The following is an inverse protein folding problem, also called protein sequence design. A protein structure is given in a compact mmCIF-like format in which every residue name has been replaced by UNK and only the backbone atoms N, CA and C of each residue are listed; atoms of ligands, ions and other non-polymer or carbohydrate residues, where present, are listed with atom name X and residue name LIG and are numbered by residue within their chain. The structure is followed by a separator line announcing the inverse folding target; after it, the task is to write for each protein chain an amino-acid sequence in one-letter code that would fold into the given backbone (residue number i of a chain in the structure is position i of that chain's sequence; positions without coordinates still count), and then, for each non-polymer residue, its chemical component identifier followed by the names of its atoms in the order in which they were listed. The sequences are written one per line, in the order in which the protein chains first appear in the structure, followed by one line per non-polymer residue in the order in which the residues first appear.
data_IF_230393302675
#
_entry.id   IF_230393302675
#
_cell.length_a   1.000
_cell.length_b   1.000
_cell.length_c   1.000
_cell.angle_alpha   90.00
_cell.angle_beta   90.00
_cell.angle_gamma   90.00
#
_symmetry.space_group_name_H-M   'P 1'
#
loop_
_entity.id
_entity.type
_entity.pdbx_description
1 polymer ?
#
# COMPACT_ATOMS: atom_id res chain seq x y z
N UNK A 1 7.88 3.34 -7.09
CA UNK A 1 7.97 3.32 -8.89
C UNK A 1 8.47 4.27 -9.18
N UNK A 2 9.49 4.53 -10.25
CA UNK A 2 9.31 5.98 -10.98
C UNK A 2 9.42 5.94 -12.37
N UNK A 3 8.58 6.65 -13.53
CA UNK A 3 8.62 6.21 -14.48
C UNK A 3 8.99 7.69 -15.10
N UNK A 4 10.03 8.03 -15.93
CA UNK A 4 10.88 9.01 -16.49
C UNK A 4 9.99 9.06 -17.80
N UNK A 5 9.50 8.95 -18.42
CA UNK A 5 8.85 8.75 -19.78
C UNK A 5 7.07 9.64 -19.31
N UNK A 6 6.76 9.46 -18.46
CA UNK A 6 5.39 9.78 -18.33
C UNK A 6 5.55 10.88 -16.62
N UNK A 7 6.79 10.96 -16.62
CA UNK A 7 6.72 11.73 -15.27
C UNK A 7 5.76 11.76 -14.15
N UNK A 8 6.02 10.57 -13.41
CA UNK A 8 5.47 9.97 -12.43
C UNK A 8 6.41 9.43 -11.36
N UNK A 9 6.02 9.01 -10.07
CA UNK A 9 6.31 8.53 -8.80
C UNK A 9 4.71 7.82 -8.03
N UNK A 10 5.21 6.37 -8.21
CA UNK A 10 4.23 5.78 -7.23
C UNK A 10 4.71 5.40 -5.87
N UNK A 11 4.03 5.78 -5.11
CA UNK A 11 4.32 5.63 -3.72
C UNK A 11 4.23 4.22 -3.02
N UNK A 12 4.59 3.24 -3.24
CA UNK A 12 4.09 1.95 -2.93
C UNK A 12 3.84 1.20 -1.55
N UNK A 13 3.07 1.83 -0.78
CA UNK A 13 2.61 1.58 0.59
C UNK A 13 2.05 -0.03 0.85
N UNK A 14 2.53 -0.98 1.58
CA UNK A 14 2.61 -2.30 1.80
C UNK A 14 1.28 -2.49 2.22
N UNK A 15 0.87 -3.77 1.20
CA UNK A 15 -0.91 -3.70 1.35
C UNK A 15 -2.03 -3.52 0.53
N UNK A 16 -1.48 -2.34 0.18
CA UNK A 16 -2.66 -1.49 -0.99
C UNK A 16 -2.57 -1.68 -2.14
N UNK A 17 -2.56 -2.59 -2.44
CA UNK A 17 -2.69 -3.46 -4.09
C UNK A 17 -1.29 -2.72 -4.85
N UNK A 18 -0.61 -2.61 -4.53
CA UNK A 18 1.29 -1.91 -5.11
C UNK A 18 1.75 -2.94 -6.35
N UNK A 19 1.36 -3.93 -5.53
CA UNK A 19 2.06 -5.08 -6.90
C UNK A 19 1.09 -5.14 -8.25
N UNK A 20 -0.25 -5.41 -8.00
CA UNK A 20 -1.18 -5.25 -9.21
C UNK A 20 -0.95 -3.99 -10.28
N UNK A 21 -0.66 -2.20 -9.09
CA UNK A 21 -0.70 -1.48 -10.41
C UNK A 21 1.14 -1.84 -11.06
N UNK A 22 2.10 -2.43 -10.22
CA UNK A 22 3.60 -2.43 -10.74
C UNK A 22 3.07 -3.27 -11.80
N UNK A 23 2.66 -4.54 -12.17
CA UNK A 23 2.15 -5.84 -12.90
C UNK A 23 1.47 -4.95 -13.50
N UNK A 24 0.67 -3.74 -13.99
CA UNK A 24 -0.42 -3.23 -14.85
C UNK A 24 0.66 -2.34 -15.90
N UNK A 25 1.50 -1.57 -15.06
CA UNK A 25 2.71 -1.16 -15.36
C UNK A 25 3.61 -1.42 -16.20
N UNK A 26 4.27 -2.72 -16.00
CA UNK A 26 5.02 -3.89 -16.35
C UNK A 26 4.71 -4.21 -17.46
N UNK A 27 3.58 -4.63 -17.68
CA UNK A 27 2.81 -5.16 -18.83
C UNK A 27 2.89 -4.02 -20.01
N UNK A 28 2.35 -3.14 -19.45
CA UNK A 28 2.10 -1.90 -20.54
C UNK A 28 3.93 -1.63 -21.41
N UNK A 29 4.59 -1.65 -20.12
CA UNK A 29 6.07 -1.02 -20.38
C UNK A 29 6.82 -2.60 -21.50
N UNK A 30 6.70 -3.23 -21.30
CA UNK A 30 6.73 -4.66 -22.27
C UNK A 30 6.66 -4.28 -23.56
N UNK A 31 4.86 -3.93 -23.69
CA UNK A 31 4.57 -3.48 -25.18
C UNK A 31 5.31 -2.13 -26.04
N UNK A 32 5.48 -0.91 -25.20
CA UNK A 32 5.98 -0.26 -25.96
C UNK A 32 7.19 0.45 -25.69
N UNK A 33 8.29 -0.60 -25.20
CA UNK A 33 9.05 -0.20 -24.53
C UNK A 33 9.82 0.68 -24.16
N UNK A 34 9.22 1.28 -23.01
CA UNK A 34 9.64 2.65 -22.59
C UNK A 34 10.33 2.30 -21.29
N UNK A 35 10.84 3.63 -20.84
CA UNK A 35 12.19 2.96 -19.61
C UNK A 35 11.46 3.59 -18.50
N UNK A 36 11.18 2.25 -17.40
CA UNK A 36 10.77 2.44 -16.50
C UNK A 36 11.53 2.15 -15.48
N UNK A 37 12.04 2.80 -14.35
CA UNK A 37 13.10 2.85 -13.34
C UNK A 37 12.07 2.35 -12.35
N UNK A 38 12.28 0.52 -12.13
CA UNK A 38 12.01 -0.12 -10.53
C UNK A 38 12.99 0.04 -9.76
N UNK A 39 12.20 0.81 -8.60
CA UNK A 39 13.44 0.47 -7.14
C UNK A 39 13.80 -0.67 -6.77
N UNK A 40 13.73 -2.23 -7.25
CA UNK A 40 13.96 -3.04 -6.75
C UNK A 40 13.05 -3.56 -5.60
N UNK A 41 12.91 -4.44 -5.36
CA UNK A 41 12.19 -5.00 -3.83
C UNK A 41 12.75 -4.28 -2.92
N UNK A 42 14.29 -4.25 -3.10
CA UNK A 42 14.56 -3.20 -1.63
C UNK A 42 14.30 -1.98 -1.17
N UNK A 43 13.82 -1.17 -2.14
CA UNK A 43 13.14 0.03 -2.00
C UNK A 43 11.73 -0.08 -2.83
N UNK A 44 11.16 -0.80 -2.97
CA UNK A 44 9.84 -0.60 -3.25
C UNK A 44 9.39 0.11 -2.28
N UNK A 45 9.21 -0.28 -1.16
CA UNK A 45 8.53 1.30 0.08
C UNK A 45 9.37 2.21 0.73
N UNK A 46 9.69 2.76 -0.13
CA UNK A 46 10.76 3.69 0.26
C UNK A 46 9.84 4.90 0.56
N UNK A 47 9.70 5.97 1.36
CA UNK A 47 9.30 7.24 1.41
C UNK A 47 9.56 7.77 -0.01
N UNK A 48 8.63 9.14 0.70
CA UNK A 48 8.76 10.17 -0.57
C UNK A 48 10.18 10.51 -0.78
N UNK A 49 10.93 11.18 0.42
CA UNK A 49 11.87 11.52 0.80
C UNK A 49 13.09 11.04 0.46
N UNK A 50 13.27 9.63 1.30
CA UNK A 50 14.15 9.04 0.49
C UNK A 50 14.43 8.40 -1.27
N UNK A 51 13.12 8.36 -1.48
CA UNK A 51 13.15 8.45 -3.51
C UNK A 51 13.74 9.77 -4.06
N UNK A 52 13.46 11.28 -3.48
CA UNK A 52 14.14 12.58 -3.97
C UNK A 52 15.34 12.92 -3.61
N UNK A 53 15.86 12.39 -2.55
CA UNK A 53 17.81 12.09 -1.98
C UNK A 53 18.13 11.64 -3.60
N UNK A 54 17.64 10.35 -3.61
CA UNK A 54 18.12 9.20 -4.47
C UNK A 54 18.34 9.94 -5.94
N UNK A 55 16.56 10.12 -6.22
CA UNK A 55 16.43 10.93 -7.54
C UNK A 55 15.92 12.46 -7.38
N UNK A 56 16.72 13.41 -7.39
CA UNK A 56 16.67 14.62 -6.62
C UNK A 56 15.76 15.39 -8.02
N UNK A 57 15.71 14.98 -9.50
CA UNK A 57 15.30 15.00 -10.54
C UNK A 57 13.86 15.10 -10.82
N UNK A 58 13.87 14.16 -9.90
CA UNK A 58 11.88 13.44 -9.53
C UNK A 58 11.08 14.74 -9.59
N UNK A 59 11.30 15.41 -8.74
CA UNK A 59 11.03 16.21 -7.44
C UNK A 59 9.36 16.92 -7.93
N UNK A 60 9.39 17.25 -9.63
CA UNK A 60 8.26 17.41 -10.30
C UNK A 60 7.50 16.97 -10.67
N UNK A 61 7.40 15.51 -10.74
CA UNK A 61 6.88 14.23 -11.44
C UNK A 61 5.34 14.15 -10.47
N UNK A 62 4.87 14.00 -11.38
CA UNK A 62 2.76 13.69 -10.93
C UNK A 62 3.22 12.14 -9.43
N UNK A 63 2.82 12.55 -8.50
CA UNK A 63 2.98 11.57 -6.93
C UNK A 63 1.66 10.95 -7.21
N UNK A 64 1.63 10.32 -6.66
CA UNK A 64 0.49 9.51 -6.23
C UNK A 64 0.77 7.92 -5.82
N UNK A 65 -0.46 7.62 -4.87
CA UNK A 65 -0.12 6.16 -4.23
C UNK A 65 -1.63 5.99 -4.05
N UNK A 66 -1.93 4.40 -3.14
CA UNK A 66 -3.18 3.81 -3.09
C UNK A 66 -2.95 3.47 -1.72
N UNK A 67 -3.91 3.74 -1.10
CA UNK A 67 -4.31 3.25 0.42
C UNK A 67 -5.01 2.64 0.06
N UNK A 68 -5.61 1.83 1.66
CA UNK A 68 -6.42 0.34 2.30
C UNK A 68 -6.99 0.48 3.49
N UNK A 69 -8.46 0.73 3.71
CA UNK A 69 -8.56 0.33 5.09
C UNK A 69 -7.91 -0.24 5.82
N UNK A 70 -7.42 0.35 7.14
CA UNK A 70 -6.57 0.13 7.83
C UNK A 70 -6.71 -1.58 8.89
N UNK A 71 -8.27 -1.60 9.27
CA UNK A 71 -8.43 -2.63 9.51
C UNK A 71 -7.96 -3.57 8.35
N UNK A 72 -8.83 -3.72 6.91
CA UNK A 72 -8.13 -4.82 6.10
C UNK A 72 -7.00 -4.80 5.78
N UNK A 73 -6.21 -3.52 6.08
CA UNK A 73 -4.58 -3.72 5.53
C UNK A 73 -4.19 -4.55 6.38
N UNK A 74 -4.59 -4.51 8.03
CA UNK A 74 -3.99 -5.83 9.02
C UNK A 74 -4.05 -6.63 8.76
N UNK A 75 -5.37 -7.90 8.03
CA UNK A 75 -5.74 -8.77 8.09
C UNK A 75 -5.04 -9.28 6.80
N UNK A 76 -4.66 -8.26 6.16
CA UNK A 76 -4.24 -8.75 4.60
C UNK A 76 -2.44 -9.03 5.02
N UNK A 77 -1.83 -8.20 6.06
CA UNK A 77 -0.34 -8.43 6.59
C UNK A 77 -0.67 -9.72 7.27
N UNK A 78 -1.54 -9.81 8.00
CA UNK A 78 -1.29 -10.97 8.69
C UNK A 78 -1.28 -12.81 8.17
N UNK A 79 -2.35 -12.46 6.62
CA UNK A 79 -2.18 -13.09 5.94
C UNK A 79 -1.16 -13.82 5.13
N UNK A 80 0.16 -12.69 4.81
CA UNK A 80 0.88 -12.06 4.18
C UNK A 80 2.09 -13.26 5.15
N UNK A 81 2.77 -12.99 6.14
CA UNK A 81 3.17 -13.54 7.17
C UNK A 81 2.85 -14.64 7.49
N UNK A 82 1.85 -15.46 7.67
CA UNK A 82 1.35 -16.86 7.76
C UNK A 82 1.71 -17.46 6.24
N UNK A 83 1.97 -16.68 5.18
CA UNK A 83 2.40 -17.59 4.23
C UNK A 83 3.27 -17.78 3.84
N UNK A 84 4.38 -16.74 4.88
CA UNK A 84 5.55 -16.35 4.18
C UNK A 84 6.52 -17.31 5.45
N UNK A 85 5.77 -17.62 6.25
CA UNK A 85 6.56 -17.92 7.50
C UNK A 85 5.83 -19.59 8.24
N UNK A 86 6.56 -20.54 7.60
CA UNK A 86 6.07 -21.77 8.56
C UNK A 86 5.84 -22.31 9.95
N UNK A 87 6.67 -21.57 10.28
CA UNK A 87 6.34 -21.71 12.07
C UNK A 87 5.13 -21.14 12.95
N UNK A 88 5.07 -19.74 11.66
CA UNK A 88 3.58 -19.24 12.55
C UNK A 88 1.99 -19.54 12.06
N UNK A 89 2.04 -20.76 11.29
CA UNK A 89 0.79 -21.35 10.62
C UNK A 89 0.09 -21.42 11.44
N UNK A 90 0.39 -21.43 12.95
CA UNK A 90 -0.83 -21.51 13.70
C UNK A 90 -1.14 -20.66 14.69
N UNK A 91 -0.70 -19.40 14.35
CA UNK A 91 -0.62 -17.97 14.88
C UNK A 91 -2.41 -17.52 14.57
N UNK A 92 -3.25 -17.65 15.74
CA UNK A 92 -4.45 -16.80 15.66
C UNK A 92 -4.31 -15.26 15.13
N UNK A 93 -5.40 -14.78 14.75
CA UNK A 93 -5.76 -13.65 14.39
C UNK A 93 -5.46 -12.90 15.54
N UNK A 94 -5.95 -13.18 16.48
CA UNK A 94 -6.05 -12.63 18.16
C UNK A 94 -4.80 -12.38 18.75
N UNK A 95 -4.20 -13.72 18.51
CA UNK A 95 -2.52 -13.44 19.16
C UNK A 95 -1.81 -12.87 18.32
N UNK A 96 -1.89 -12.75 17.07
CA UNK A 96 -1.25 -11.67 15.80
C UNK A 96 -1.39 -9.97 16.41
N UNK A 97 -2.65 -9.16 16.83
CA UNK A 97 -3.07 -8.45 17.00
C UNK A 97 -2.55 -7.78 18.55
N UNK A 98 -2.74 -9.15 19.43
CA UNK A 98 -2.06 -9.01 20.73
C UNK A 98 -0.75 -8.72 21.10
N UNK A 99 -0.18 -9.10 20.12
CA UNK A 99 1.54 -8.38 19.97
C UNK A 99 1.45 -8.34 18.42
N UNK A 100 1.02 -6.92 18.28
CA UNK A 100 0.91 -6.27 16.78
C UNK A 100 2.75 -6.14 16.45
N UNK A 101 2.73 -5.28 16.96
CA UNK A 101 4.18 -4.49 17.54
C UNK A 101 5.42 -5.65 17.19
N UNK A 102 5.28 -6.72 17.65
CA UNK A 102 6.15 -7.33 17.76
C UNK A 102 6.23 -8.46 17.01
N UNK A 103 5.37 -8.66 16.30
CA UNK A 103 4.88 -9.33 14.83
C UNK A 103 5.58 -8.79 13.68
N UNK A 104 4.93 -7.42 13.28
CA UNK A 104 5.72 -6.60 12.61
C UNK A 104 7.11 -6.50 12.47
N UNK A 105 7.82 -5.93 13.54
CA UNK A 105 9.13 -5.84 13.57
C UNK A 105 9.62 -7.19 13.62
N UNK A 106 9.65 -8.00 13.98
CA UNK A 106 9.99 -9.57 13.40
C UNK A 106 9.81 -10.18 12.48
N UNK A 107 8.87 -10.04 11.94
CA UNK A 107 8.28 -10.95 10.65
C UNK A 107 7.41 -9.83 9.62
N UNK A 108 7.20 -8.96 9.38
CA UNK A 108 7.20 -7.90 8.29
C UNK A 108 8.45 -7.54 7.89
N UNK A 109 8.36 -7.25 6.99
CA UNK A 109 9.23 -6.12 5.58
C UNK A 109 9.56 -4.89 6.33
N UNK A 110 10.38 -4.11 6.41
CA UNK A 110 10.86 -2.89 6.61
C UNK A 110 9.83 -1.62 5.91
N UNK A 111 9.44 -1.15 6.70
CA UNK A 111 8.06 -0.28 6.84
C UNK A 111 6.69 -0.91 6.44
N UNK A 112 6.68 -2.02 6.41
CA UNK A 112 5.29 -2.46 6.42
C UNK A 112 4.64 -1.86 8.29
N UNK A 113 5.42 -1.76 9.13
CA UNK A 113 4.76 -1.06 10.48
C UNK A 113 4.44 0.38 10.51
N UNK A 114 4.62 0.91 9.25
CA UNK A 114 4.54 2.25 9.16
C UNK A 114 2.82 2.58 8.70
N UNK A 115 2.12 3.42 9.32
CA UNK A 115 1.19 4.23 9.05
C UNK A 115 0.98 4.88 8.03
N UNK A 116 -0.55 4.90 7.25
CA UNK A 116 -0.80 5.55 5.80
C UNK A 116 -0.04 7.13 5.63
N UNK A 117 -0.22 7.82 7.49
CA UNK A 117 0.01 8.90 6.98
C UNK A 117 1.74 9.41 7.63
N UNK A 118 2.54 8.12 7.79
CA UNK A 118 4.03 8.05 7.78
C UNK A 118 4.20 8.26 6.22
N UNK A 119 4.08 7.69 5.57
CA UNK A 119 4.16 7.98 4.00
C UNK A 119 3.40 9.24 3.15
N UNK A 120 2.34 9.72 3.33
CA UNK A 120 1.77 10.38 2.36
C UNK A 120 1.85 11.51 3.79
N UNK A 121 2.01 12.22 4.65
CA UNK A 121 2.07 13.26 5.45
C UNK A 121 3.54 13.71 5.81
N UNK A 122 3.59 15.42 5.47
CA UNK A 122 4.73 16.07 5.83
C UNK A 122 4.39 16.25 6.94
N UNK A 123 5.55 16.86 7.93
CA UNK A 123 5.39 17.51 9.27
C UNK A 123 4.40 18.82 9.66
N UNK A 124 4.05 19.18 8.44
CA UNK A 124 3.17 19.91 8.53
C UNK A 124 1.81 19.38 8.23
N UNK A 125 2.05 17.85 7.86
CA UNK A 125 0.13 17.32 8.23
C UNK A 125 -0.17 17.62 6.70
N UNK A 126 0.65 17.47 5.61
CA UNK A 126 -0.04 18.05 4.42
C UNK A 126 -0.04 17.12 3.48
N UNK A 127 -0.43 16.63 2.69
CA UNK A 127 -0.16 15.39 1.19
C UNK A 127 1.34 15.59 0.59
N UNK A 128 2.15 15.08 0.50
CA UNK A 128 3.24 14.72 0.10
C UNK A 128 3.24 14.58 -1.44
N UNK A 129 1.76 13.74 -1.91
CA UNK A 129 1.37 13.58 -3.36
C UNK A 129 0.32 13.96 -3.86
N UNK A 130 0.10 13.84 -5.55
CA UNK A 130 -0.72 14.66 -6.09
C UNK A 130 -2.26 13.91 -6.17
N UNK A 131 -2.30 12.81 -5.88
CA UNK A 131 -3.12 11.80 -5.71
C UNK A 131 -2.97 10.73 -4.81
N UNK A 132 -4.73 10.57 -4.10
CA UNK A 132 -4.54 9.51 -3.40
C UNK A 132 -5.81 8.56 -3.43
N UNK A 133 -5.38 7.68 -4.06
CA UNK A 133 -6.41 6.18 -4.57
C UNK A 133 -6.71 4.94 -3.57
N UNK A 134 -8.17 4.48 -3.45
CA UNK A 134 -8.67 3.72 -2.35
C UNK A 134 -8.52 2.49 -3.12
N UNK A 135 -8.07 1.39 -2.67
CA UNK A 135 -8.07 -0.15 -2.67
C UNK A 135 -9.83 -0.44 -3.10
N UNK A 136 -10.02 0.17 -2.16
CA UNK A 136 -11.78 0.17 -2.29
C UNK A 136 -12.49 0.06 -3.24
N UNK A 137 -11.98 1.67 -4.27
CA UNK A 137 -12.31 1.70 -5.58
C UNK A 137 -11.55 1.62 -6.37
N UNK A 138 -10.79 0.62 -6.58
CA UNK A 138 -9.35 0.37 -7.25
C UNK A 138 -9.16 0.75 -8.53
N UNK A 139 -10.03 -0.38 -9.57
CA UNK A 139 -9.78 0.08 -10.84
C UNK A 139 -10.36 2.05 -11.14
N UNK A 140 -11.18 2.24 -10.37
CA UNK A 140 -11.90 3.81 -10.96
C UNK A 140 -10.84 4.68 -10.43
N UNK A 141 -9.93 4.40 -9.04
CA UNK A 141 -9.36 5.37 -8.75
C UNK A 141 -7.74 5.49 -9.59
N UNK A 142 -7.64 4.14 -10.35
CA UNK A 142 -6.45 3.66 -11.40
C UNK A 142 -6.70 4.78 -12.94
N UNK A 143 -8.03 4.16 -13.30
CA UNK A 143 -8.15 4.69 -14.12
C UNK A 143 -7.82 6.27 -14.24
N UNK A 144 -8.21 7.13 -12.86
CA UNK A 144 -8.13 8.41 -12.98
C UNK A 144 -6.47 9.10 -12.99
N UNK A 145 -5.56 8.32 -12.44
CA UNK A 145 -4.33 8.18 -12.46
C UNK A 145 -3.70 7.98 -13.59
N UNK A 146 -4.40 6.99 -14.29
CA UNK A 146 -3.55 6.81 -15.78
C UNK A 146 -4.23 8.04 -16.77
N UNK A 147 -5.67 8.94 -16.95
CA UNK A 147 -5.84 10.00 -17.10
C UNK A 147 -4.54 11.29 -16.60
N UNK A 148 -4.44 11.51 -15.34
CA UNK A 148 -3.38 12.32 -14.98
C UNK A 148 -1.95 12.45 -15.97
N UNK A 149 -1.66 10.65 -15.69
CA UNK A 149 -0.55 10.71 -16.23
C UNK A 149 -0.39 10.48 -18.13
N UNK A 150 -1.46 11.24 -18.67
CA UNK A 150 -1.61 10.79 -20.05
C UNK A 150 -1.52 9.01 -20.75
N UNK A 151 -2.10 8.43 -19.83
CA UNK A 151 -1.95 6.90 -20.21
C UNK A 151 -3.22 6.34 -20.50
N UNK A 152 -3.42 5.39 -21.18
CA UNK A 152 -4.53 4.64 -21.41
C UNK A 152 -5.11 3.75 -20.17
N UNK A 153 -6.51 3.76 -20.57
CA UNK A 153 -6.99 2.79 -19.10
C UNK A 153 -6.35 1.56 -19.14
N UNK A 154 -5.84 1.52 -18.43
CA UNK A 154 -5.14 -0.16 -18.18
C UNK A 154 -5.86 -0.85 -17.07
N UNK A 155 -6.32 -2.55 -17.23
CA UNK A 155 -6.48 -2.75 -16.50
C UNK A 155 -5.99 -3.46 -15.64
N UNK A 156 -6.24 -3.33 -14.11
CA UNK A 156 -5.30 -4.18 -13.30
C UNK A 156 -5.93 -5.51 -12.91
N UNK A 157 -4.39 -5.96 -13.20
CA UNK A 157 -4.66 -7.65 -12.14
C UNK A 157 -5.17 -7.95 -11.37
N UNK A 158 -5.84 -8.70 -10.79
CA UNK A 158 -6.55 -9.16 -9.53
C UNK A 158 -5.13 -9.54 -8.77
N UNK A 159 -3.72 -9.09 -8.85
CA UNK A 159 -2.71 -10.23 -7.75
C UNK A 159 -3.00 -10.18 -6.55
N UNK A 160 -2.99 -11.24 -5.86
CA UNK A 160 -2.94 -11.55 -4.58
C UNK A 160 -4.25 -11.62 -4.18
N UNK A 161 -5.31 -11.56 -4.71
CA UNK A 161 -6.98 -12.18 -4.06
C UNK A 161 -7.02 -12.87 -4.05
N UNK A 162 -6.52 -13.16 -2.11
CA UNK A 162 -7.15 -14.45 -1.29
C UNK A 162 -8.25 -14.92 -2.19
N UNK A 163 -8.24 -16.30 -2.91
CA UNK A 163 -9.37 -16.65 -3.67
C UNK A 163 -10.56 -17.68 -2.85
N UNK A 164 -10.56 -17.33 -1.53
CA UNK A 164 -11.28 -17.53 -0.26
C UNK A 164 -11.15 -16.87 1.09
N UNK A 165 -10.46 -15.37 1.04
CA UNK A 165 -10.45 -14.70 2.32
C UNK A 165 -12.01 -14.24 2.68
N UNK A 166 -12.70 -15.16 4.04
CA UNK A 166 -13.80 -13.67 4.20
C UNK A 166 -13.75 -12.69 4.47
N UNK A 167 -14.50 -11.58 4.48
CA UNK A 167 -14.42 -10.40 4.94
C UNK A 167 -13.73 -9.75 5.88
N UNK A 168 -12.77 -9.36 6.19
CA UNK A 168 -11.99 -8.96 7.52
C UNK A 168 -12.39 -8.70 8.48
N UNK A 169 -13.92 -8.29 8.40
CA UNK A 169 -14.46 -7.85 9.76
C UNK A 169 -14.69 -9.07 10.85
N UNK A 170 -14.47 -10.52 9.65
CA UNK A 170 -14.67 -11.75 10.23
C UNK A 170 -13.77 -12.34 11.18
N UNK A 171 -11.73 -11.43 11.24
CA UNK A 171 -11.15 -11.95 11.97
C UNK A 171 -11.21 -11.36 13.08
N UNK A 172 -12.11 -10.19 13.47
CA UNK A 172 -11.97 -9.01 14.61
C UNK A 172 -13.22 -9.61 15.76
N UNK A 173 -12.35 -9.04 16.88
CA UNK A 173 -13.30 -9.08 18.26
C UNK A 173 -13.18 -7.92 18.25
N UNK A 174 -14.18 -7.30 19.28
CA UNK A 174 -14.02 -5.79 20.08
C UNK A 174 -12.94 -5.32 20.86
N UNK A 175 -12.19 -6.76 21.05
CA UNK A 175 -10.60 -6.33 21.66
C UNK A 175 -10.09 -5.99 20.37
N UNK A 176 -9.66 -6.63 19.75
CA UNK A 176 -8.64 -6.88 18.42
C UNK A 176 -9.13 -5.54 17.34
N UNK A 177 -9.75 -5.11 17.56
CA UNK A 177 -11.06 -4.13 16.73
C UNK A 177 -10.64 -2.80 17.32
N UNK A 178 -10.42 -2.25 19.14
CA UNK A 178 -9.68 -1.34 19.07
C UNK A 178 -8.10 -1.22 19.42
N UNK A 179 -7.93 -2.58 19.29
CA UNK A 179 -6.15 -1.94 19.61
C UNK A 179 -5.93 -1.77 17.79
N UNK A 180 -6.28 -2.51 16.78
CA UNK A 180 -5.85 -1.65 15.87
C UNK A 180 -6.48 -0.28 15.29
N UNK A 181 -7.48 0.10 16.07
CA UNK A 181 -8.03 1.45 16.17
C UNK A 181 -7.09 2.13 16.80
N UNK A 182 -6.65 2.28 17.98
CA UNK A 182 -5.60 2.59 18.73
C UNK A 182 -4.31 3.02 18.03
N UNK A 183 -3.69 2.11 17.51
CA UNK A 183 -2.61 1.98 16.66
C UNK A 183 -2.31 2.66 15.10
N UNK A 184 -3.87 2.90 14.54
CA UNK A 184 -3.77 3.57 13.08
C UNK A 184 -4.86 4.50 13.21
N UNK A 185 -4.82 5.05 14.32
CA UNK A 185 -5.99 6.07 14.78
C UNK A 185 -5.96 7.22 13.80
N UNK A 186 -4.57 7.85 13.57
CA UNK A 186 -4.38 8.75 12.38
C UNK A 186 -5.03 8.71 11.46
N UNK A 187 -4.49 7.16 10.73
CA UNK A 187 -5.13 7.41 9.66
C UNK A 187 -6.99 7.12 9.20
N UNK A 188 -7.45 6.45 9.98
CA UNK A 188 -8.60 6.56 10.67
C UNK A 188 -9.41 8.03 10.29
N UNK A 189 -8.59 8.84 10.85
CA UNK A 189 -9.40 10.01 11.47
C UNK A 189 -9.29 11.04 9.94
N UNK A 190 -7.97 11.00 9.63
CA UNK A 190 -7.95 11.67 8.46
C UNK A 190 -8.25 11.30 7.23
N UNK A 191 -8.52 9.85 6.87
CA UNK A 191 -8.79 9.52 5.51
C UNK A 191 -10.31 8.93 5.82
N UNK A 192 -10.74 9.26 6.97
CA UNK A 192 -12.21 9.12 7.15
C UNK A 192 -12.74 7.75 7.21
N UNK A 193 -11.70 6.70 7.65
CA UNK A 193 -12.18 5.08 7.29
C UNK A 193 -13.15 5.01 8.39
N UNK A 194 -13.97 3.79 8.02
CA UNK A 194 -14.74 3.12 9.52
C UNK A 194 -14.56 1.40 9.10
N UNK A 195 -14.78 1.18 10.34
CA UNK A 195 -14.60 -0.77 10.76
C UNK A 195 -16.45 -0.86 9.92
N UNK A 196 -15.83 -1.82 8.95
CA UNK A 196 -17.06 -2.40 8.05
C UNK A 196 -17.27 -2.02 7.03
N UNK A 197 -16.50 -1.18 6.21
CA UNK A 197 -16.81 0.03 4.64
C UNK A 197 -15.51 -0.93 4.03
#
# INVERSE_FOLDING_TARGET
MICHHRKFIFLHIPKCGGTSIETAFNAWTNIYSTNYFYLGKHRQHFLLDEILDEYPKCSNYFKFSFIRNPFSRIVSEYNYILSNFKNLKNLSFKDFVLKLEYHLNNFAYKYHDLSLCDYLLNQEGELVVNFVGRLENFQQDFNEVCLNIEMPNLFLPHENASKKSLHYTKYYDDETREIVAKKYRKDIEYFGYKFGE
#
